data_IF_462518169411
#
_entry.id   IF_462518169411
#
_cell.length_a   1.000
_cell.length_b   1.000
_cell.length_c   1.000
_cell.angle_alpha   90.00
_cell.angle_beta   90.00
_cell.angle_gamma   90.00
#
_symmetry.space_group_name_H-M   'P 1'
#
loop_
_entity.id
_entity.type
_entity.pdbx_description
1 polymer ?
#
# COMPACT_ATOMS: atom_id res chain seq x y z
N UNK A 1 -7.88 0.38 16.54
CA UNK A 1 -8.91 -0.06 15.22
C UNK A 1 -8.45 1.17 14.68
N UNK A 2 -7.95 0.62 13.22
CA UNK A 2 -7.21 1.69 11.86
C UNK A 2 -7.78 1.36 10.82
N UNK A 3 -7.95 2.41 9.92
CA UNK A 3 -8.32 2.00 8.42
C UNK A 3 -7.60 1.90 7.65
N UNK A 4 -7.46 0.87 6.85
CA UNK A 4 -5.91 -0.10 6.19
C UNK A 4 -6.49 -0.02 4.97
N UNK A 5 -5.57 0.61 3.64
CA UNK A 5 -6.01 0.81 2.57
C UNK A 5 -4.94 -0.64 2.47
N UNK A 6 -5.23 -1.43 1.08
CA UNK A 6 -3.97 -2.39 0.84
C UNK A 6 -4.46 -2.26 -0.56
N UNK A 7 -2.75 -2.09 -1.68
CA UNK A 7 -3.06 -2.27 -2.88
C UNK A 7 -2.58 -3.29 -3.68
N UNK A 8 -2.86 -4.15 -3.94
CA UNK A 8 -2.29 -4.99 -4.67
C UNK A 8 -3.11 -6.46 -5.80
N UNK A 9 -2.28 -6.39 -7.27
CA UNK A 9 -2.77 -7.20 -8.26
C UNK A 9 -3.76 -8.57 -7.87
N UNK A 10 -3.13 -9.28 -7.00
CA UNK A 10 -3.43 -10.70 -6.56
C UNK A 10 -4.79 -10.44 -6.19
N UNK A 11 -5.63 -10.58 -6.67
CA UNK A 11 -7.06 -10.57 -5.64
C UNK A 11 -7.51 -11.38 -4.33
N UNK A 12 -6.50 -12.65 -4.08
CA UNK A 12 -6.81 -13.37 -3.43
C UNK A 12 -5.71 -12.99 -2.11
N UNK A 13 -4.30 -12.13 -2.41
CA UNK A 13 -4.16 -11.68 -1.18
C UNK A 13 -5.01 -10.84 -0.47
N UNK A 14 -5.22 -9.41 -1.53
CA UNK A 14 -6.66 -8.73 -1.14
C UNK A 14 -7.23 -9.04 -0.35
N UNK A 15 -7.41 -10.46 -0.51
CA UNK A 15 -8.94 -10.86 0.49
C UNK A 15 -8.35 -11.50 1.78
N UNK A 16 -7.24 -12.39 1.76
CA UNK A 16 -6.80 -12.48 2.53
C UNK A 16 -6.28 -11.76 3.35
N UNK A 17 -5.53 -10.47 2.93
CA UNK A 17 -5.29 -9.58 3.81
C UNK A 17 -6.54 -8.51 4.59
N UNK A 18 -7.68 -8.49 3.84
CA UNK A 18 -8.64 -8.22 4.31
C UNK A 18 -9.35 -8.66 5.67
N UNK A 19 -9.75 -10.16 5.44
CA UNK A 19 -9.94 -10.82 6.34
C UNK A 19 -8.87 -11.25 7.77
N UNK A 20 -7.89 -11.04 7.17
CA UNK A 20 -6.83 -11.25 8.62
C UNK A 20 -7.23 -10.02 9.70
N UNK A 21 -6.87 -8.93 8.98
CA UNK A 21 -6.62 -7.58 9.78
C UNK A 21 -8.29 -7.16 9.91
N UNK A 22 -9.28 -7.16 9.13
CA UNK A 22 -11.04 -7.23 9.91
C UNK A 22 -11.31 -7.84 11.16
N UNK A 23 -10.44 -9.24 11.43
CA UNK A 23 -10.38 -10.16 12.37
C UNK A 23 -10.33 -9.70 13.90
N UNK A 24 -8.70 -8.59 13.45
CA UNK A 24 -8.35 -7.83 14.52
C UNK A 24 -9.15 -6.02 14.94
N UNK A 25 -10.19 -6.10 14.19
CA UNK A 25 -10.93 -5.20 14.62
C UNK A 25 -10.58 -4.19 13.44
N UNK A 26 -10.04 -3.92 12.46
CA UNK A 26 -9.46 -3.07 11.76
C UNK A 26 -10.35 -2.76 10.49
N UNK A 27 -10.64 -1.45 10.12
CA UNK A 27 -11.51 -1.56 8.53
C UNK A 27 -10.65 -1.62 7.52
N UNK A 28 -10.94 -2.24 6.14
CA UNK A 28 -9.81 -2.83 5.49
C UNK A 28 -10.66 -2.17 3.99
N UNK A 29 -10.48 -1.50 3.18
CA UNK A 29 -10.29 -1.14 1.70
C UNK A 29 -9.27 -1.87 0.98
N UNK A 30 -9.55 -2.46 -0.13
CA UNK A 30 -8.60 -3.37 -1.09
C UNK A 30 -9.03 -2.80 -2.41
N UNK A 31 -7.79 -2.47 -3.42
CA UNK A 31 -8.31 -1.98 -4.63
C UNK A 31 -6.72 -2.83 -5.56
N UNK A 32 -6.87 -3.62 -6.48
CA UNK A 32 -5.93 -4.17 -7.49
C UNK A 32 -5.24 -3.27 -8.41
N UNK A 33 -5.45 -1.67 -8.42
CA UNK A 33 -4.31 -0.86 -9.07
C UNK A 33 -4.31 0.25 -8.39
N UNK A 34 -2.93 0.61 -8.78
CA UNK A 34 -3.05 2.30 -8.24
C UNK A 34 -3.64 3.67 -8.62
N UNK A 35 -3.94 3.18 -9.68
CA UNK A 35 -5.20 4.19 -10.58
C UNK A 35 -6.38 4.68 -9.52
N UNK A 36 -6.84 3.27 -8.89
CA UNK A 36 -8.11 3.51 -8.10
C UNK A 36 -7.81 3.82 -7.10
N UNK A 37 -7.09 4.47 -6.58
CA UNK A 37 -6.61 5.30 -5.64
C UNK A 37 -6.94 6.81 -5.51
N UNK A 38 -7.50 7.42 -4.85
CA UNK A 38 -8.10 8.96 -4.89
C UNK A 38 -7.95 9.28 -3.95
N UNK A 39 -7.95 10.89 -3.56
CA UNK A 39 -7.46 11.67 -2.40
C UNK A 39 -8.42 11.08 -1.12
N UNK A 40 -9.43 10.98 -1.60
CA UNK A 40 -10.54 10.98 -0.21
C UNK A 40 -10.29 9.36 0.56
N UNK A 41 -9.87 8.10 -0.31
CA UNK A 41 -9.73 6.73 0.07
C UNK A 41 -8.12 7.51 0.61
N UNK A 42 -7.26 8.33 0.04
CA UNK A 42 -6.09 8.08 0.96
C UNK A 42 -5.66 8.80 2.21
N UNK A 43 -7.07 10.04 1.92
CA UNK A 43 -6.89 10.50 3.24
C UNK A 43 -7.67 10.14 4.59
N UNK A 44 -8.80 8.82 4.11
CA UNK A 44 -9.23 7.85 4.94
C UNK A 44 -8.51 7.06 5.96
N UNK A 45 -7.59 6.38 5.19
CA UNK A 45 -6.35 5.45 5.31
C UNK A 45 -5.42 6.14 6.95
N UNK A 46 -5.48 4.98 7.64
CA UNK A 46 -4.44 5.17 8.57
C UNK A 46 -3.06 4.38 8.21
N UNK A 47 -2.94 3.87 7.68
CA UNK A 47 -2.35 3.04 7.01
C UNK A 47 -2.11 2.42 5.75
N UNK A 48 -1.26 2.48 4.54
CA UNK A 48 -1.10 2.06 3.29
C UNK A 48 0.03 1.02 3.35
N UNK A 49 -0.80 -0.48 2.74
CA UNK A 49 -0.18 -1.55 2.71
C UNK A 49 0.23 -1.29 0.61
N UNK A 50 0.81 -1.58 0.19
CA UNK A 50 0.86 -1.10 -1.48
C UNK A 50 1.99 -2.16 -1.72
N UNK A 51 1.87 -3.29 -2.84
CA UNK A 51 2.63 -4.31 -3.58
C UNK A 51 3.13 -3.08 -4.48
N UNK A 52 4.68 -3.25 -4.31
CA UNK A 52 5.95 -2.59 -5.41
C UNK A 52 5.52 -3.15 -6.95
N UNK A 53 5.04 -4.76 -6.96
CA UNK A 53 5.43 -5.32 -8.70
C UNK A 53 4.10 -5.45 -8.69
N UNK A 54 3.55 -3.82 -9.27
CA UNK A 54 2.14 -4.36 -10.25
C UNK A 54 2.24 -3.66 -11.56
N UNK A 55 1.19 -4.40 -12.57
CA UNK A 55 0.90 -4.09 -13.85
C UNK A 55 1.11 -2.81 -14.09
N UNK A 56 1.70 -1.92 -15.54
CA UNK A 56 1.54 -0.50 -14.98
C UNK A 56 2.77 0.23 -14.70
N UNK A 57 1.75 0.53 -13.38
CA UNK A 57 2.90 1.68 -12.42
C UNK A 57 2.82 0.73 -11.12
N UNK A 58 3.80 0.81 -11.11
CA UNK A 58 4.83 -0.19 -9.72
C UNK A 58 4.50 0.71 -8.44
N UNK A 59 4.71 -0.06 -7.36
CA UNK A 59 3.99 0.39 -6.13
C UNK A 59 5.54 2.26 -5.89
N UNK A 60 6.07 2.45 -6.50
CA UNK A 60 7.28 3.27 -5.86
C UNK A 60 6.59 4.65 -6.59
N UNK A 61 5.83 4.16 -7.64
CA UNK A 61 5.43 5.36 -8.61
C UNK A 61 4.21 5.78 -8.19
N UNK A 62 3.42 4.86 -7.60
CA UNK A 62 2.08 5.31 -6.73
C UNK A 62 2.27 5.65 -5.49
N UNK A 63 3.69 5.26 -5.22
CA UNK A 63 4.08 6.08 -3.27
C UNK A 63 3.94 7.78 -3.84
N UNK A 64 5.01 7.71 -4.96
CA UNK A 64 5.37 9.17 -5.23
C UNK A 64 4.59 10.05 -4.93
N UNK A 65 3.60 9.75 -6.04
CA UNK A 65 1.80 9.93 -6.50
C UNK A 65 1.47 10.63 -5.05
N UNK A 66 1.01 9.48 -3.98
CA UNK A 66 0.16 9.57 -2.90
C UNK A 66 0.69 10.48 -1.98
N UNK A 67 1.99 10.32 -1.98
CA UNK A 67 2.75 11.02 -0.94
C UNK A 67 2.01 12.72 -0.60
N UNK A 68 2.25 13.30 -2.29
CA UNK A 68 1.08 14.72 -2.10
C UNK A 68 0.41 15.14 -1.26
N UNK A 69 -0.58 13.85 -1.31
CA UNK A 69 -2.34 13.68 -0.93
C UNK A 69 -2.01 13.28 0.84
N UNK A 70 -1.03 12.59 1.39
CA UNK A 70 -1.40 11.94 2.56
C UNK A 70 0.38 12.11 3.37
N UNK A 71 0.29 11.53 4.27
CA UNK A 71 1.81 11.72 5.43
C UNK A 71 1.31 10.44 5.88
N UNK A 72 0.48 9.49 5.69
CA UNK A 72 0.28 8.21 6.75
C UNK A 72 1.52 7.19 6.63
N UNK A 73 1.59 6.44 7.33
CA UNK A 73 2.70 5.25 6.86
C UNK A 73 2.32 4.47 5.42
N UNK A 74 3.06 4.05 4.62
CA UNK A 74 2.66 3.26 4.02
C UNK A 74 3.92 2.19 3.76
N UNK A 75 3.72 0.87 4.32
CA UNK A 75 4.26 0.05 4.22
C UNK A 75 4.38 -1.09 2.73
N UNK A 76 5.85 -1.45 2.11
CA UNK A 76 5.56 -1.71 0.51
C UNK A 76 6.00 -3.87 0.94
N UNK A 77 4.56 -3.86 0.17
CA UNK A 77 4.47 -5.64 0.69
C UNK A 77 4.89 -5.99 -0.75
N UNK A 78 6.51 -6.61 -0.61
CA UNK A 78 7.57 -6.46 -1.97
C UNK A 78 8.21 -7.99 -1.40
N UNK A 79 8.36 -8.43 -2.98
CA UNK A 79 8.95 -9.51 -3.12
C UNK A 79 10.42 -9.37 -3.57
N UNK A 80 11.05 -7.47 -3.97
CA UNK A 80 12.12 -7.01 -4.21
C UNK A 80 12.27 -7.35 -2.29
N UNK A 81 14.10 -7.89 -2.46
CA UNK A 81 14.34 -7.28 -1.38
C UNK A 81 16.40 -6.70 -2.06
N UNK A 82 16.50 -6.27 -2.93
CA UNK A 82 17.66 -5.82 -3.46
C UNK A 82 17.72 -4.02 -2.60
N UNK A 83 19.01 -3.86 -2.10
CA UNK A 83 19.30 -2.76 -1.70
C UNK A 83 18.66 -1.70 -2.41
N UNK A 84 18.83 -1.47 -3.64
CA UNK A 84 17.78 -0.57 -4.41
C UNK A 84 16.93 0.04 -4.02
N UNK A 85 16.26 -1.11 -4.13
CA UNK A 85 15.07 -1.11 -3.42
C UNK A 85 14.20 -0.92 -1.76
N UNK A 86 15.44 -0.93 -1.06
CA UNK A 86 15.65 -0.62 -0.04
C UNK A 86 15.80 0.73 0.02
N UNK A 87 16.91 1.60 -0.34
CA UNK A 87 16.91 2.40 -0.49
C UNK A 87 16.13 3.86 -1.28
N UNK A 88 15.36 3.20 -1.65
CA UNK A 88 14.23 4.10 -2.86
C UNK A 88 13.02 4.16 -1.85
N UNK A 89 12.84 3.24 -0.80
CA UNK A 89 11.69 3.05 -0.13
C UNK A 89 12.15 3.84 1.02
N UNK A 90 13.29 4.03 1.79
CA UNK A 90 13.73 4.68 3.03
C UNK A 90 13.60 6.45 2.51
N UNK A 91 13.98 6.42 1.05
CA UNK A 91 14.00 8.24 0.71
C UNK A 91 12.47 8.67 0.42
N UNK A 92 11.43 7.63 0.60
CA UNK A 92 10.30 8.13 0.04
C UNK A 92 9.38 7.86 1.79
N UNK A 93 9.96 7.50 3.07
CA UNK A 93 9.67 7.58 4.14
C UNK A 93 8.54 6.32 4.65
N UNK A 94 8.96 5.14 3.72
CA UNK A 94 8.09 4.15 4.08
C UNK A 94 9.19 2.99 4.53
N UNK A 95 8.26 1.76 4.54
CA UNK A 95 9.10 0.29 5.26
C UNK A 95 8.81 -0.87 4.26
N UNK A 96 9.89 -1.61 4.05
CA UNK A 96 10.08 -2.51 3.06
C UNK A 96 9.92 -3.83 4.13
N UNK A 97 8.78 -4.01 3.60
CA UNK A 97 8.36 -5.59 4.09
C UNK A 97 8.75 -7.01 3.28
#
# INVERSE_FOLDING_TARGET
>A
MANILAVDDNLELCKLIRTTLERDGHRVETRQAGGALTEALCRWADCILLDVMMPGEDGFAVCRRIRSLTEVPILFLSARTDEAAVLEGLSLNVVVI
#
